data_IF_158390724745
#
_entry.id   IF_158390724745
#
_cell.length_a   1.000
_cell.length_b   1.000
_cell.length_c   1.000
_cell.angle_alpha   90.00
_cell.angle_beta   90.00
_cell.angle_gamma   90.00
#
_symmetry.space_group_name_H-M   'P 1'
#
loop_
_entity.id
_entity.type
_entity.pdbx_description
1 polymer ?
#
# COMPACT_ATOMS: atom_id res chain seq x y z
N UNK A 1 -3.07 20.10 -26.99
CA UNK A 1 -2.42 18.55 -26.70
C UNK A 1 -3.20 17.88 -27.90
N UNK A 2 -2.74 16.81 -28.00
CA UNK A 2 -3.53 15.59 -29.04
C UNK A 2 -4.45 14.65 -27.67
N UNK A 3 -5.44 14.28 -27.84
CA UNK A 3 -6.96 13.72 -27.67
C UNK A 3 -6.50 12.22 -28.41
N UNK A 4 -6.10 11.91 -26.64
CA UNK A 4 -5.71 10.46 -27.30
C UNK A 4 -6.88 9.20 -26.50
N UNK A 5 -7.73 9.66 -26.09
CA UNK A 5 -8.81 9.02 -25.94
C UNK A 5 -10.25 9.78 -25.37
N UNK A 6 -11.47 10.08 -25.52
CA UNK A 6 -12.40 10.89 -25.85
C UNK A 6 -13.47 9.53 -24.63
N UNK A 7 -13.87 10.00 -23.69
CA UNK A 7 -14.60 9.35 -23.10
C UNK A 7 -16.10 8.64 -23.48
N UNK A 8 -17.30 7.93 -23.78
CA UNK A 8 -18.76 8.29 -23.39
C UNK A 8 -19.04 9.22 -23.58
N UNK A 9 -20.35 9.77 -24.46
CA UNK A 9 -21.21 10.77 -23.82
C UNK A 9 -21.39 10.67 -22.26
N UNK A 10 -21.70 11.44 -21.36
CA UNK A 10 -22.05 11.93 -19.83
C UNK A 10 -23.43 11.22 -19.74
N UNK A 11 -24.39 10.91 -20.56
CA UNK A 11 -25.81 10.74 -20.18
C UNK A 11 -25.84 9.37 -20.34
N UNK A 12 -24.70 8.49 -21.52
CA UNK A 12 -24.69 7.00 -21.22
C UNK A 12 -24.01 6.57 -20.20
N UNK A 13 -23.07 7.71 -19.40
CA UNK A 13 -21.86 6.72 -18.46
C UNK A 13 -22.82 6.16 -17.25
N UNK A 14 -24.13 6.67 -16.73
CA UNK A 14 -24.48 5.66 -15.84
C UNK A 14 -25.33 4.61 -16.24
N UNK A 15 -25.83 4.43 -17.12
CA UNK A 15 -25.89 2.92 -18.03
C UNK A 15 -24.55 2.09 -17.95
N UNK A 16 -23.46 2.71 -18.52
CA UNK A 16 -22.58 1.94 -18.53
C UNK A 16 -21.54 1.59 -16.97
N UNK A 17 -22.07 2.43 -16.06
CA UNK A 17 -21.80 2.24 -15.10
C UNK A 17 -22.45 0.85 -13.96
N UNK A 18 -23.81 0.81 -14.23
CA UNK A 18 -24.78 0.12 -14.14
C UNK A 18 -24.46 -1.35 -14.98
N UNK A 19 -24.11 -1.64 -16.38
CA UNK A 19 -23.83 -2.83 -16.52
C UNK A 19 -22.50 -3.33 -15.99
N UNK A 20 -21.47 -2.38 -15.48
CA UNK A 20 -20.08 -3.00 -15.09
C UNK A 20 -20.11 -3.06 -13.65
N UNK A 21 -21.13 -2.67 -12.88
CA UNK A 21 -21.87 -3.31 -11.25
C UNK A 21 -22.29 -4.57 -11.68
N UNK A 22 -23.08 -5.07 -12.87
CA UNK A 22 -24.16 -6.13 -12.94
C UNK A 22 -22.88 -7.03 -13.07
N UNK A 23 -22.06 -7.29 -13.71
CA UNK A 23 -20.80 -7.57 -14.59
C UNK A 23 -19.61 -7.82 -13.02
N UNK A 24 -19.69 -7.28 -12.35
CA UNK A 24 -18.93 -7.64 -11.15
C UNK A 24 -19.64 -7.85 -10.27
N UNK A 25 -20.48 -8.18 -10.17
CA UNK A 25 -21.51 -8.98 -8.95
C UNK A 25 -21.96 -10.15 -9.55
N UNK A 26 -22.05 -10.35 -11.42
CA UNK A 26 -22.12 -12.37 -11.66
C UNK A 26 -20.88 -13.16 -10.86
N UNK A 27 -21.53 -14.10 -10.29
CA UNK A 27 -20.46 -14.79 -9.88
C UNK A 27 -20.87 -16.13 -10.73
N UNK A 28 -22.16 -16.11 -11.64
CA UNK A 28 -22.17 -17.54 -12.42
C UNK A 28 -21.39 -17.65 -13.70
N UNK A 29 -20.70 -16.50 -13.71
CA UNK A 29 -19.98 -16.46 -15.39
C UNK A 29 -18.89 -17.00 -15.58
N UNK A 30 -18.19 -18.19 -14.34
CA UNK A 30 -16.93 -18.45 -14.04
C UNK A 30 -15.74 -18.39 -14.72
N UNK A 31 -15.69 -16.50 -14.93
CA UNK A 31 -14.28 -16.00 -15.19
C UNK A 31 -13.66 -16.10 -13.77
N UNK A 32 -12.38 -16.24 -14.14
CA UNK A 32 -10.93 -17.05 -12.89
C UNK A 32 -11.27 -14.45 -12.31
N UNK A 33 -11.46 -14.76 -11.37
CA UNK A 33 -11.92 -13.10 -10.46
C UNK A 33 -10.31 -12.53 -11.28
N UNK A 34 -9.04 -12.47 -11.05
CA UNK A 34 -7.99 -12.15 -11.82
C UNK A 34 -8.21 -11.31 -13.03
N UNK A 35 -8.57 -12.33 -14.20
CA UNK A 35 -9.29 -12.09 -15.45
C UNK A 35 -10.37 -10.96 -15.65
N UNK A 36 -10.92 -11.49 -14.48
CA UNK A 36 -12.24 -10.43 -14.40
C UNK A 36 -11.87 -8.92 -13.87
N UNK A 37 -10.79 -9.43 -12.65
CA UNK A 37 -10.56 -7.25 -12.26
C UNK A 37 -9.66 -6.64 -13.54
N UNK A 38 -8.75 -7.60 -14.05
CA UNK A 38 -8.49 -6.68 -15.48
C UNK A 38 -9.19 -6.31 -16.53
N UNK A 39 -10.51 -7.17 -16.84
CA UNK A 39 -11.57 -6.57 -17.42
C UNK A 39 -12.39 -4.96 -16.76
N UNK A 40 -12.86 -5.51 -15.60
CA UNK A 40 -13.45 -4.64 -14.55
C UNK A 40 -12.64 -3.39 -14.80
N UNK A 41 -11.31 -3.35 -14.53
CA UNK A 41 -10.43 -2.08 -14.78
C UNK A 41 -10.30 -1.48 -15.90
N UNK A 42 -9.84 -2.10 -17.04
CA UNK A 42 -10.26 -1.38 -18.76
C UNK A 42 -11.44 -1.02 -18.95
N UNK A 43 -12.50 -1.53 -18.46
CA UNK A 43 -14.28 -1.19 -18.77
C UNK A 43 -14.26 0.21 -17.82
N UNK A 44 -13.73 0.22 -16.72
CA UNK A 44 -13.90 1.28 -15.40
C UNK A 44 -13.10 2.60 -16.25
N UNK A 45 -11.84 2.50 -16.81
CA UNK A 45 -10.92 3.45 -17.32
C UNK A 45 -11.28 3.56 -18.20
N UNK A 46 -12.23 2.91 -19.42
CA UNK A 46 -13.14 3.11 -20.63
C UNK A 46 -14.43 4.07 -20.40
N UNK A 47 -14.98 3.65 -19.45
CA UNK A 47 -16.54 4.43 -19.03
C UNK A 47 -15.78 6.01 -18.41
N UNK A 48 -14.87 6.44 -17.95
CA UNK A 48 -14.21 7.49 -17.37
C UNK A 48 -15.30 7.59 -16.64
N UNK A 49 -15.68 7.92 -15.24
CA UNK A 49 -17.09 8.65 -14.87
C UNK A 49 -16.74 9.36 -14.24
N UNK A 50 -15.73 10.04 -14.14
CA UNK A 50 -15.45 11.06 -13.14
C UNK A 50 -14.48 11.98 -13.79
N UNK A 51 -14.65 13.76 -13.85
CA UNK A 51 -13.73 14.68 -14.42
C UNK A 51 -12.67 14.28 -13.38
N UNK A 52 -11.93 14.35 -12.71
CA UNK A 52 -10.56 13.76 -12.25
C UNK A 52 -10.64 12.40 -11.30
N UNK A 53 -9.71 11.54 -11.15
CA UNK A 53 -9.15 10.59 -10.39
C UNK A 53 -9.31 9.63 -11.12
N UNK A 54 -10.30 9.20 -12.23
CA UNK A 54 -10.46 8.02 -12.67
C UNK A 54 -9.62 7.15 -12.51
N UNK A 55 -8.15 7.02 -12.54
CA UNK A 55 -7.07 6.48 -12.60
C UNK A 55 -6.87 5.71 -11.17
N UNK A 56 -7.09 6.66 -9.80
CA UNK A 56 -6.57 6.29 -8.81
C UNK A 56 -8.10 5.39 -8.52
N UNK A 57 -9.38 5.78 -8.94
CA UNK A 57 -10.43 5.16 -8.48
C UNK A 57 -10.41 3.60 -9.46
N UNK A 58 -9.82 3.28 -10.30
CA UNK A 58 -10.09 2.04 -10.86
C UNK A 58 -9.20 1.55 -10.47
N UNK A 59 -7.76 1.72 -9.78
CA UNK A 59 -6.57 1.10 -9.06
C UNK A 59 -7.01 0.56 -7.85
N UNK A 60 -8.37 1.45 -7.12
CA UNK A 60 -8.96 1.07 -5.57
C UNK A 60 -9.90 -0.24 -6.22
N UNK A 61 -10.67 0.19 -7.41
CA UNK A 61 -11.68 -1.11 -7.42
C UNK A 61 -10.65 -2.14 -7.94
N UNK A 62 -9.43 -2.08 -8.19
CA UNK A 62 -8.75 -4.11 -8.42
C UNK A 62 -8.89 -4.39 -7.03
N UNK A 63 -7.96 -4.04 -6.25
CA UNK A 63 -8.15 -3.91 -4.51
C UNK A 63 -9.82 -4.91 -4.12
N UNK A 64 -10.51 -3.76 -4.01
CA UNK A 64 -11.56 -4.01 -3.45
C UNK A 64 -12.34 -5.11 -3.73
N UNK A 65 -12.36 -5.84 -5.53
CA UNK A 65 -13.24 -6.16 -5.96
C UNK A 65 -12.07 -8.20 -5.96
N UNK A 66 -10.34 -7.71 -5.53
CA UNK A 66 -10.30 -9.22 -5.36
C UNK A 66 -10.57 -9.43 -3.77
N UNK A 67 -10.69 -8.50 -2.90
CA UNK A 67 -10.59 -9.03 -1.51
C UNK A 67 -12.51 -9.11 -1.60
N UNK A 68 -13.62 -8.55 -2.63
CA UNK A 68 -15.14 -9.08 -2.56
C UNK A 68 -14.96 -10.70 -3.04
N UNK A 69 -14.31 -10.68 -4.13
CA UNK A 69 -13.72 -12.03 -4.76
C UNK A 69 -13.26 -13.36 -3.95
N UNK A 70 -12.52 -12.59 -2.98
CA UNK A 70 -12.16 -13.79 -1.79
C UNK A 70 -10.20 -13.99 -2.09
N UNK A 71 -10.01 -13.81 -3.33
CA UNK A 71 -8.39 -13.84 -3.90
C UNK A 71 -7.78 -13.31 -3.09
N UNK A 72 -7.73 -11.96 -1.99
CA UNK A 72 -7.40 -11.27 -0.82
C UNK A 72 -7.78 -11.25 0.25
N UNK A 73 -7.35 -11.48 1.67
CA UNK A 73 -7.60 -11.72 2.72
C UNK A 73 -8.03 -10.21 3.36
N UNK A 74 -7.06 -9.10 2.73
CA UNK A 74 -7.44 -7.82 2.99
C UNK A 74 -7.27 -6.79 1.38
N UNK A 75 -7.82 -6.08 1.66
CA UNK A 75 -8.32 -4.60 0.31
C UNK A 75 -6.67 -3.77 0.28
N UNK A 76 -5.57 -4.41 0.60
CA UNK A 76 -3.99 -3.57 0.12
C UNK A 76 -3.49 -4.00 -0.93
N UNK A 77 -4.35 -4.38 -1.60
CA UNK A 77 -2.99 -5.21 -2.88
C UNK A 77 -2.90 -4.11 -4.10
N UNK A 78 -2.18 -2.88 -3.84
CA UNK A 78 -2.36 -1.49 -5.11
C UNK A 78 -1.34 -1.48 -5.74
N UNK A 79 -2.20 -1.67 -7.26
CA UNK A 79 -0.99 -1.93 -8.57
C UNK A 79 -0.51 -0.38 -8.82
N UNK A 80 -0.33 0.64 -8.41
CA UNK A 80 0.05 1.73 -8.73
C UNK A 80 1.47 1.75 -8.96
N UNK A 81 1.75 1.05 -7.88
CA UNK A 81 3.72 0.65 -8.36
C UNK A 81 3.86 0.29 -9.41
N UNK A 82 3.48 -0.99 -9.55
CA UNK A 82 3.90 -1.93 -10.62
C UNK A 82 3.44 -1.47 -12.43
N UNK A 83 2.17 -0.56 -12.11
CA UNK A 83 2.15 0.35 -13.30
C UNK A 83 2.54 1.49 -13.75
N UNK A 84 2.99 1.94 -12.60
CA UNK A 84 3.75 3.83 -12.63
C UNK A 84 5.47 3.33 -13.27
N UNK A 85 5.86 1.82 -13.54
CA UNK A 85 7.14 1.65 -13.95
C UNK A 85 6.84 1.26 -15.09
N UNK A 86 5.96 0.98 -16.04
CA UNK A 86 5.64 1.24 -17.56
C UNK A 86 4.11 1.69 -17.86
N UNK A 87 4.29 3.51 -17.15
CA UNK A 87 3.11 3.75 -17.70
C UNK A 87 2.84 4.47 -18.71
N UNK A 88 3.80 3.91 -19.72
CA UNK A 88 3.62 4.67 -21.44
C UNK A 88 2.86 2.98 -22.03
N UNK A 89 3.49 2.20 -21.56
CA UNK A 89 2.70 0.62 -22.50
C UNK A 89 1.32 0.53 -21.39
N UNK A 90 1.08 0.65 -20.01
CA UNK A 90 -0.32 0.81 -19.60
C UNK A 90 -1.41 1.32 -20.42
N UNK A 91 -0.83 2.63 -20.60
CA UNK A 91 -1.57 3.04 -21.49
C UNK A 91 -1.82 2.85 -22.80
N UNK A 92 -1.18 2.39 -23.69
CA UNK A 92 -1.05 1.20 -24.84
C UNK A 92 -1.74 0.51 -24.67
N UNK A 93 -1.91 -0.38 -23.79
CA UNK A 93 -2.17 -2.23 -23.23
C UNK A 93 -3.94 -1.40 -23.21
N UNK A 94 -4.56 -0.39 -22.32
CA UNK A 94 -5.85 0.13 -22.31
C UNK A 94 -6.27 0.65 -23.63
N UNK A 95 -5.59 1.41 -24.39
CA UNK A 95 -5.87 1.96 -25.54
C UNK A 95 -6.41 0.14 -26.96
N UNK A 96 -5.39 -0.21 -26.65
CA UNK A 96 -5.50 -1.80 -26.79
C UNK A 96 -6.92 -2.78 -26.82
N UNK A 97 -7.10 -2.65 -25.65
CA UNK A 97 -7.99 -3.15 -25.38
C UNK A 97 -9.46 -2.73 -25.51
N UNK A 98 -9.99 -0.95 -25.55
CA UNK A 98 -10.66 -0.85 -26.44
C UNK A 98 -10.80 -1.21 -27.38
N UNK A 99 -10.08 -1.37 -28.48
CA UNK A 99 -9.96 -1.97 -30.02
C UNK A 99 -9.71 -3.57 -30.14
N UNK A 100 -10.14 -4.31 -29.19
CA UNK A 100 -10.26 -5.59 -28.81
C UNK A 100 -9.49 -6.11 -28.79
N UNK A 101 -8.63 -6.09 -28.45
CA UNK A 101 -7.11 -6.77 -28.31
C UNK A 101 -7.44 -6.91 -26.38
N UNK A 102 -8.50 -7.94 -25.66
CA UNK A 102 -8.25 -8.08 -24.79
C UNK A 102 -7.28 -8.86 -24.36
N UNK A 103 -6.43 -9.87 -24.86
CA UNK A 103 -5.97 -11.05 -24.64
C UNK A 103 -4.69 -10.68 -23.70
N UNK A 104 -3.81 -9.45 -25.06
CA UNK A 104 -2.78 -8.40 -24.69
C UNK A 104 -2.65 -7.75 -23.25
N UNK A 105 -4.22 -7.19 -23.29
CA UNK A 105 -4.54 -6.58 -21.86
C UNK A 105 -4.12 -7.72 -20.52
N UNK A 106 -5.20 -8.27 -20.65
CA UNK A 106 -4.76 -9.29 -19.56
C UNK A 106 -3.89 -10.03 -19.21
N UNK A 107 -2.84 -10.43 -19.96
CA UNK A 107 -1.73 -10.63 -20.17
C UNK A 107 -0.35 -9.91 -19.59
N UNK A 108 -1.08 -8.74 -20.19
CA UNK A 108 -0.36 -7.36 -19.70
C UNK A 108 -0.81 -7.09 -17.85
N UNK A 109 -2.05 -7.00 -17.77
CA UNK A 109 -2.34 -6.64 -15.94
C UNK A 109 -1.55 -8.05 -15.37
N UNK A 110 -1.90 -9.13 -15.60
CA UNK A 110 -1.67 -10.57 -14.74
C UNK A 110 0.11 -10.41 -14.71
N UNK A 111 0.97 -10.20 -15.11
CA UNK A 111 2.17 -9.76 -15.51
C UNK A 111 2.59 -8.75 -14.18
N UNK A 112 2.20 -7.67 -14.22
CA UNK A 112 2.26 -6.40 -13.39
C UNK A 112 1.38 -7.27 -11.81
N UNK A 113 -0.04 -7.86 -11.73
CA UNK A 113 0.24 -8.36 -10.58
C UNK A 113 1.15 -9.64 -9.63
N UNK A 114 2.00 -10.01 -10.86
CA UNK A 114 2.58 -10.76 -10.30
C UNK A 114 3.95 -10.07 -9.32
N UNK A 115 4.67 -9.12 -10.57
CA UNK A 115 5.62 -7.98 -10.19
C UNK A 115 4.69 -7.43 -9.01
N UNK A 116 3.87 -6.52 -8.60
CA UNK A 116 3.47 -6.25 -7.07
C UNK A 116 3.03 -7.28 -6.26
N UNK A 117 2.96 -9.12 -6.84
CA UNK A 117 2.85 -9.63 -5.05
C UNK A 117 4.23 -9.90 -4.88
N UNK A 118 5.35 -10.16 -6.02
CA UNK A 118 6.26 -10.24 -5.26
C UNK A 118 7.14 -9.10 -4.51
N UNK A 119 7.06 -7.81 -4.97
CA UNK A 119 7.48 -6.80 -4.30
C UNK A 119 6.88 -6.67 -2.53
N UNK A 120 5.40 -6.73 -2.77
CA UNK A 120 4.86 -7.05 -0.88
C UNK A 120 4.97 -8.09 -0.36
N UNK A 121 5.57 -9.19 -1.07
CA UNK A 121 6.46 -10.50 -0.30
C UNK A 121 7.67 -9.75 0.03
N UNK A 122 8.42 -9.14 -1.01
CA UNK A 122 9.84 -8.65 -0.47
C UNK A 122 9.68 -7.67 0.75
N UNK A 123 8.79 -6.68 0.56
CA UNK A 123 8.42 -5.97 1.84
C UNK A 123 7.99 -6.57 2.72
N UNK A 124 7.02 -7.07 3.12
CA UNK A 124 7.03 -8.07 4.19
C UNK A 124 7.95 -9.06 4.73
N UNK A 125 9.21 -9.55 3.89
CA UNK A 125 10.22 -10.00 4.75
C UNK A 125 10.99 -9.19 5.00
N UNK A 126 10.99 -8.12 4.35
CA UNK A 126 12.26 -7.14 5.10
C UNK A 126 11.48 -6.28 6.72
N UNK A 127 10.47 -5.91 6.51
CA UNK A 127 9.59 -5.71 8.05
C UNK A 127 9.75 -6.92 8.66
N UNK A 128 9.89 -8.27 8.27
CA UNK A 128 9.89 -9.12 9.26
C UNK A 128 11.35 -9.00 10.11
N UNK A 129 12.26 -9.28 9.40
CA UNK A 129 13.57 -9.25 9.25
C UNK A 129 13.98 -7.70 10.42
N UNK A 130 13.93 -6.52 10.23
CA UNK A 130 13.47 -4.84 10.84
C UNK A 130 13.25 -5.97 12.00
N UNK A 131 11.85 -6.26 12.08
CA UNK A 131 11.01 -6.27 13.21
C UNK A 131 11.62 -7.39 14.10
N UNK A 132 12.15 -8.49 14.05
CA UNK A 132 13.10 -9.76 14.72
C UNK A 132 14.43 -9.02 15.25
N UNK A 133 15.44 -8.47 13.88
CA UNK A 133 16.32 -7.17 14.85
C UNK A 133 16.34 -6.56 15.73
N UNK A 134 15.40 -5.69 15.18
CA UNK A 134 15.07 -4.57 16.39
C UNK A 134 14.86 -5.22 17.82
N UNK A 135 13.71 -6.36 17.52
CA UNK A 135 13.41 -7.39 19.15
C UNK A 135 14.48 -7.74 19.63
N UNK A 136 15.77 -8.59 19.17
CA UNK A 136 17.19 -8.67 19.61
C UNK A 136 17.85 -7.72 20.35
N UNK A 137 17.84 -6.83 19.73
CA UNK A 137 18.61 -5.60 20.07
C UNK A 137 17.79 -4.85 21.38
N UNK A 138 16.34 -4.61 20.97
CA UNK A 138 15.77 -4.50 22.56
C UNK A 138 16.19 -4.84 23.84
N UNK A 139 15.99 -6.03 23.73
CA UNK A 139 16.00 -7.52 24.22
C UNK A 139 17.61 -7.27 25.38
N UNK A 140 18.30 -6.93 24.45
CA UNK A 140 19.62 -6.97 25.29
C UNK A 140 20.27 -5.57 25.86
N UNK A 141 19.37 -4.13 24.99
CA UNK A 141 19.40 -2.46 25.79
C UNK A 141 18.87 -2.56 26.64
N UNK A 142 17.73 -2.82 27.14
CA UNK A 142 16.72 -2.52 27.84
C UNK A 142 15.87 -3.82 28.60
N UNK A 143 16.36 -3.84 30.14
CA UNK A 143 15.41 -5.09 30.99
C UNK A 143 14.18 -4.22 31.65
N UNK A 144 13.29 -4.58 30.92
CA UNK A 144 11.69 -3.68 31.35
C UNK A 144 10.59 -4.80 31.18
N UNK A 145 9.50 -4.92 32.11
CA UNK A 145 8.33 -5.41 31.45
C UNK A 145 7.57 -5.18 30.81
N UNK A 146 8.18 -3.74 30.46
CA UNK A 146 7.39 -2.72 29.29
C UNK A 146 7.91 -2.95 27.80
N UNK A 147 8.57 -4.18 27.97
CA UNK A 147 9.42 -4.91 26.26
C UNK A 147 8.32 -4.42 25.14
N UNK A 148 7.19 -5.47 25.17
CA UNK A 148 6.48 -5.44 24.14
C UNK A 148 5.94 -4.46 24.12
N UNK A 149 5.24 -3.60 24.96
CA UNK A 149 4.59 -2.33 24.03
C UNK A 149 5.69 -1.29 23.81
N UNK A 150 6.82 -1.09 24.21
CA UNK A 150 7.74 -0.35 23.49
C UNK A 150 8.20 -0.84 21.93
N UNK A 151 8.00 -2.14 21.70
CA UNK A 151 8.37 -2.66 21.01
C UNK A 151 7.23 -2.40 19.67
N UNK A 152 6.00 -2.37 20.10
CA UNK A 152 4.86 -2.10 19.27
C UNK A 152 4.69 -0.53 19.44
N UNK A 153 5.09 0.28 20.23
CA UNK A 153 5.52 1.75 19.86
C UNK A 153 5.85 1.90 18.71
N UNK A 154 7.53 1.86 18.83
CA UNK A 154 8.34 1.96 17.95
C UNK A 154 8.00 1.68 16.35
N UNK A 155 7.35 0.24 16.15
CA UNK A 155 6.65 0.16 14.48
C UNK A 155 5.15 0.72 14.58
N UNK A 156 4.62 1.56 15.66
CA UNK A 156 2.98 2.42 15.37
C UNK A 156 3.56 3.52 15.28
N UNK A 157 4.66 3.97 15.99
CA UNK A 157 4.92 5.36 16.08
C UNK A 157 6.71 5.38 15.75
N UNK A 158 6.84 5.75 14.44
CA UNK A 158 8.46 5.64 14.19
C UNK A 158 8.84 7.52 14.09
N UNK A 159 8.25 7.76 14.72
CA UNK A 159 8.70 8.83 14.91
C UNK A 159 8.08 9.32 16.19
N UNK A 160 8.85 9.99 17.39
CA UNK A 160 8.19 10.30 18.81
C UNK A 160 9.15 10.94 19.42
N UNK A 161 8.70 11.25 20.94
CA UNK A 161 9.30 11.76 21.80
C UNK A 161 9.29 11.17 23.23
N UNK A 162 9.63 11.96 24.29
CA UNK A 162 10.00 11.00 25.49
C UNK A 162 8.64 11.48 25.98
N UNK A 163 8.08 12.36 26.08
CA UNK A 163 6.63 12.85 26.13
C UNK A 163 5.47 11.54 25.74
N UNK A 164 5.17 11.59 24.80
CA UNK A 164 5.06 10.61 24.06
C UNK A 164 4.92 9.16 24.33
N UNK A 165 6.02 8.34 24.30
CA UNK A 165 6.35 7.25 24.96
C UNK A 165 6.18 7.24 26.50
N UNK A 166 6.11 8.21 27.46
CA UNK A 166 5.76 7.96 28.48
C UNK A 166 4.02 8.22 29.16
N UNK A 167 3.45 8.53 27.81
CA UNK A 167 1.86 8.66 28.15
C UNK A 167 1.32 6.97 27.73
N UNK A 168 2.31 6.66 26.39
CA UNK A 168 1.86 5.63 25.79
C UNK A 168 1.94 3.88 26.78
N UNK A 169 3.20 4.07 27.74
CA UNK A 169 4.20 3.10 28.58
C UNK A 169 3.12 3.60 29.99
N UNK A 170 2.22 4.81 30.24
CA UNK A 170 2.28 4.78 31.34
C UNK A 170 3.35 5.00 32.86
N UNK A 171 4.61 5.85 32.20
CA UNK A 171 5.64 5.69 32.77
C UNK A 171 6.48 7.33 32.84
N UNK A 172 7.29 7.40 34.20
CA UNK A 172 7.91 9.12 33.70
C UNK A 172 8.45 9.17 32.87
N UNK A 173 8.33 10.88 32.31
CA UNK A 173 9.14 11.16 31.65
C UNK A 173 10.96 10.72 31.85
N UNK A 174 11.10 11.14 32.94
CA UNK A 174 12.48 10.49 33.18
C UNK A 174 12.94 9.17 32.75
N UNK A 175 12.04 8.23 32.61
CA UNK A 175 12.28 6.99 32.79
C UNK A 175 12.15 6.79 31.37
N UNK A 176 11.30 7.18 30.45
CA UNK A 176 11.05 7.24 29.02
C UNK A 176 12.18 7.93 28.01
N UNK A 177 12.58 9.00 28.44
CA UNK A 177 13.94 9.61 28.01
C UNK A 177 15.58 8.41 27.93
N UNK A 178 15.88 7.58 29.57
CA UNK A 178 16.11 6.85 29.62
C UNK A 178 16.49 5.65 28.57
N UNK A 179 14.65 5.10 27.91
CA UNK A 179 14.92 4.13 27.19
C UNK A 179 15.22 4.74 26.17
N UNK A 180 14.54 6.28 25.18
CA UNK A 180 14.89 6.31 24.31
C UNK A 180 16.21 6.73 23.97
N UNK A 181 17.08 7.37 24.99
CA UNK A 181 18.14 7.38 24.97
C UNK A 181 19.35 6.07 24.91
N UNK A 182 19.30 4.93 25.36
CA UNK A 182 19.28 3.63 25.31
C UNK A 182 19.46 2.96 23.87
N UNK A 183 18.25 2.96 23.44
CA UNK A 183 17.89 3.00 22.22
C UNK A 183 18.99 3.59 20.68
N UNK A 184 18.68 4.81 21.22
CA UNK A 184 19.73 5.16 20.36
C UNK A 184 21.30 5.18 20.79
N UNK A 185 21.71 4.70 21.68
CA UNK A 185 22.86 4.44 21.63
C UNK A 185 22.52 2.65 21.21
N UNK A 186 21.67 2.13 21.18
CA UNK A 186 21.92 1.15 19.91
C UNK A 186 21.86 1.08 18.97
N UNK A 187 21.72 2.09 18.21
CA UNK A 187 21.34 2.61 17.14
C UNK A 187 19.96 2.15 16.08
N UNK A 188 18.83 1.98 17.07
CA UNK A 188 17.57 1.33 16.55
C UNK A 188 16.88 3.16 16.37
N UNK A 189 17.54 4.00 17.24
CA UNK A 189 16.90 5.60 16.89
C UNK A 189 17.61 6.37 16.56
N UNK A 190 17.59 7.19 15.44
CA UNK A 190 17.87 8.33 16.21
C UNK A 190 17.33 9.96 16.06
N UNK A 191 18.11 10.44 17.58
CA UNK A 191 17.68 11.51 17.58
C UNK A 191 18.03 12.77 17.04
N UNK A 192 17.15 14.04 17.20
CA UNK A 192 17.75 15.43 16.87
C UNK A 192 18.53 15.75 17.62
N UNK A 193 19.03 16.89 17.45
CA UNK A 193 20.01 17.83 18.21
C UNK A 193 19.25 18.95 19.38
N UNK A 194 17.69 19.10 19.26
CA UNK A 194 17.32 19.48 20.52
C UNK A 194 17.68 19.02 21.74
N UNK A 195 17.68 19.76 22.73
CA UNK A 195 17.75 19.96 24.04
C UNK A 195 16.57 20.17 24.92
N UNK A 196 15.54 20.12 24.40
CA UNK A 196 13.84 20.09 24.96
C UNK A 196 13.48 19.52 23.73
N UNK A 197 12.48 18.99 24.35
CA UNK A 197 11.34 17.96 23.17
C UNK A 197 11.83 17.51 22.02
N UNK A 198 13.06 16.72 22.33
CA UNK A 198 14.16 16.09 21.40
C UNK A 198 13.25 14.96 20.87
N UNK A 199 13.07 15.13 19.43
CA UNK A 199 12.36 13.54 18.43
C UNK A 199 13.40 12.73 17.91
N UNK A 200 12.66 11.48 18.41
CA UNK A 200 13.95 10.45 18.17
C UNK A 200 13.09 9.88 16.73
N UNK A 201 13.52 9.13 15.81
CA UNK A 201 13.49 8.40 14.54
C UNK A 201 14.05 7.21 14.61
N UNK A 202 12.84 6.47 14.46
CA UNK A 202 13.16 5.12 13.70
C UNK A 202 13.21 4.85 12.04
N UNK A 203 14.83 5.18 11.84
CA UNK A 203 15.09 5.46 10.71
C UNK A 203 15.03 4.98 9.75
N UNK A 204 15.47 3.58 9.89
CA UNK A 204 15.17 1.92 9.41
C UNK A 204 13.89 1.59 8.74
N UNK A 205 13.00 1.95 9.70
CA UNK A 205 11.59 1.61 9.64
C UNK A 205 11.01 2.87 8.28
N UNK A 206 11.14 4.15 8.70
CA UNK A 206 10.79 4.94 7.85
C UNK A 206 11.55 4.73 6.21
N UNK A 207 12.78 4.44 5.82
CA UNK A 207 13.36 4.03 5.12
C UNK A 207 12.92 2.88 4.26
N UNK A 208 12.39 2.27 4.99
CA UNK A 208 11.55 0.55 5.03
C UNK A 208 9.71 1.21 3.83
N UNK A 209 9.55 2.13 4.69
CA UNK A 209 8.12 2.65 4.40
C UNK A 209 8.31 3.65 2.94
N UNK A 210 9.26 3.99 2.93
CA UNK A 210 9.55 4.85 1.50
C UNK A 210 9.74 3.88 0.51
N UNK A 211 10.21 3.16 0.36
CA UNK A 211 10.12 1.77 -0.51
C UNK A 211 8.98 1.08 -0.95
N UNK A 212 7.78 1.51 0.10
CA UNK A 212 6.78 0.87 -0.37
C UNK A 212 5.87 1.07 -1.04
#
# INVERSE_FOLDING_TARGET
GTIVFTPPPHQETKKYMDELIAYMNDTKDGVNPLIKAAIIHSQFESIHPFDNGNGRVGRLLISLYLYKAEVINCPFFYMSEAISQDKRVYYNMLTSSRTGSYTDWITFFLKKCVVQARSHISYIDSLNNLYERTKRTLQNTISTPKFDQILECLFTHPVLNGGFLADQLGISNAQARRYLDALEGSGILQGDDRKRGRTYYFVDLLDLARRA
#
